data_IF_812324441752
#
_entry.id   IF_812324441752
#
_cell.length_a   1.000
_cell.length_b   1.000
_cell.length_c   1.000
_cell.angle_alpha   90.00
_cell.angle_beta   90.00
_cell.angle_gamma   90.00
#
_symmetry.space_group_name_H-M   'P 1'
#
loop_
_entity.id
_entity.type
_entity.pdbx_description
1 polymer ?
#
# COMPACT_ATOMS: atom_id res chain seq x y z
N UNK A 1 -25.77 2.56 -22.69
CA UNK A 1 -24.01 2.23 -22.74
C UNK A 1 -23.37 1.91 -21.40
N UNK A 2 -23.27 0.04 -21.51
CA UNK A 2 -22.45 -0.26 -20.19
C UNK A 2 -20.42 0.35 -19.99
N UNK A 3 -21.35 1.24 -18.72
CA UNK A 3 -20.21 2.13 -18.63
C UNK A 3 -18.89 0.91 -18.06
N UNK A 4 -17.82 1.40 -18.55
CA UNK A 4 -16.59 0.30 -18.05
C UNK A 4 -16.08 0.94 -16.89
N UNK A 5 -16.11 -0.16 -16.60
CA UNK A 5 -15.41 -0.05 -14.99
C UNK A 5 -13.94 0.58 -14.95
N UNK A 6 -14.05 1.40 -14.44
CA UNK A 6 -12.45 2.34 -14.78
C UNK A 6 -11.63 1.84 -13.78
N UNK A 7 -10.79 0.49 -13.79
CA UNK A 7 -9.30 0.30 -13.10
C UNK A 7 -8.42 1.54 -13.00
N UNK A 8 -8.25 2.01 -12.15
CA UNK A 8 -7.05 3.00 -11.67
C UNK A 8 -5.90 2.34 -11.68
N UNK A 9 -4.80 3.32 -11.82
CA UNK A 9 -3.28 2.99 -11.90
C UNK A 9 -2.10 3.84 -11.45
N UNK A 10 -1.25 3.07 -10.90
CA UNK A 10 -0.14 4.27 -10.82
C UNK A 10 1.33 3.03 -11.37
N UNK A 11 2.42 3.72 -12.08
CA UNK A 11 3.09 2.49 -12.51
C UNK A 11 4.15 3.59 -12.35
N UNK A 12 5.21 2.99 -11.86
CA UNK A 12 7.01 4.09 -11.60
C UNK A 12 8.11 2.80 -11.56
N UNK A 13 8.50 3.07 -12.90
CA UNK A 13 9.60 2.12 -13.20
C UNK A 13 9.33 0.32 -12.95
N UNK A 14 9.61 -0.25 -11.74
CA UNK A 14 9.28 -1.51 -11.70
C UNK A 14 7.82 -1.68 -10.93
N UNK A 15 7.63 -0.58 -10.24
CA UNK A 15 6.33 -0.80 -9.15
C UNK A 15 5.32 -0.06 -9.75
N UNK A 16 3.96 -1.61 -9.81
CA UNK A 16 3.00 -1.25 -10.53
C UNK A 16 1.74 -1.44 -9.90
N UNK A 17 0.73 -0.17 -8.67
CA UNK A 17 -0.50 -0.67 -8.21
C UNK A 17 -1.54 -0.17 -9.03
N UNK A 18 -1.96 -1.02 -9.09
CA UNK A 18 -3.65 -0.90 -9.64
C UNK A 18 -4.68 -1.02 -9.06
N UNK A 19 -5.67 -0.42 -8.71
CA UNK A 19 -6.93 -0.03 -7.95
C UNK A 19 -8.64 0.00 -8.57
N UNK A 20 -9.00 -0.75 -7.75
CA UNK A 20 -10.60 -0.11 -8.00
C UNK A 20 -11.33 -0.76 -7.11
N UNK A 21 -13.11 0.23 -6.79
CA UNK A 21 -13.23 0.73 -5.59
C UNK A 21 -14.64 -0.26 -5.86
N UNK A 22 -15.32 -1.73 -5.24
CA UNK A 22 -16.29 -1.75 -5.40
C UNK A 22 -17.90 -1.23 -5.03
N UNK A 23 -18.93 -1.62 -5.10
CA UNK A 23 -20.01 -1.39 -4.76
C UNK A 23 -20.34 -1.41 -2.67
N UNK A 24 -19.30 -2.20 -2.45
CA UNK A 24 -19.96 -2.22 -1.00
C UNK A 24 -18.18 -1.35 -0.39
N UNK A 25 -17.93 -0.23 -1.03
CA UNK A 25 -16.79 0.96 -0.24
C UNK A 25 -15.71 -0.15 0.03
N UNK A 26 -15.41 -1.09 -1.00
CA UNK A 26 -13.61 -1.62 -0.81
C UNK A 26 -12.81 -1.27 -1.96
N UNK A 27 -11.88 -0.91 -1.24
CA UNK A 27 -10.89 -0.61 -2.87
C UNK A 27 -9.98 -2.01 -2.71
N UNK A 28 -9.85 -2.83 -3.46
CA UNK A 28 -9.31 -4.12 -4.10
C UNK A 28 -7.61 -3.92 -5.04
N UNK A 29 -6.85 -3.53 -4.25
CA UNK A 29 -5.44 -3.40 -4.48
C UNK A 29 -4.81 -4.50 -5.44
N UNK A 30 -4.14 -4.61 -6.60
CA UNK A 30 -3.00 -5.25 -7.13
C UNK A 30 -1.71 -4.59 -7.06
N UNK A 31 -0.90 -5.00 -6.40
CA UNK A 31 0.34 -4.95 -6.40
C UNK A 31 1.14 -5.56 -7.75
N UNK A 32 2.18 -5.28 -8.32
CA UNK A 32 3.03 -6.23 -8.83
C UNK A 32 4.17 -5.10 -9.10
N UNK A 33 5.24 -5.66 -8.70
CA UNK A 33 6.81 -5.34 -8.25
C UNK A 33 7.50 -6.08 -8.58
N UNK A 34 8.35 -5.64 -9.67
CA UNK A 34 9.80 -6.90 -10.94
C UNK A 34 10.92 -6.29 -10.20
N UNK A 35 11.59 -7.41 -10.98
CA UNK A 35 12.84 -6.94 -9.68
C UNK A 35 13.10 -6.29 -8.13
N UNK A 36 11.90 -6.79 -7.24
CA UNK A 36 11.97 -6.64 -5.95
C UNK A 36 12.92 -7.73 -5.77
N UNK A 37 13.61 -6.91 -4.54
CA UNK A 37 14.77 -7.39 -3.54
C UNK A 37 14.75 -9.30 -3.43
N UNK A 38 15.90 -9.40 -3.28
CA UNK A 38 16.12 -11.30 -3.19
C UNK A 38 16.34 -11.34 -1.63
N UNK A 39 16.25 -10.37 -0.68
CA UNK A 39 16.82 -10.26 0.59
C UNK A 39 15.37 -9.93 1.17
N UNK A 40 15.01 -10.36 2.83
CA UNK A 40 13.70 -9.46 3.78
C UNK A 40 14.00 -7.93 3.08
N UNK A 41 12.47 -7.59 2.75
CA UNK A 41 12.42 -6.25 2.25
C UNK A 41 10.89 -6.10 2.04
N UNK A 42 10.65 -4.83 2.17
CA UNK A 42 9.20 -4.22 1.92
C UNK A 42 9.17 -3.07 1.49
N UNK A 43 7.85 -2.90 0.55
CA UNK A 43 7.30 -1.78 -0.07
C UNK A 43 5.99 -1.70 0.82
N UNK A 44 5.27 -0.64 -0.38
CA UNK A 44 3.62 -0.23 0.38
C UNK A 44 3.15 0.82 -0.56
N UNK A 45 1.76 1.27 -0.22
CA UNK A 45 1.51 2.93 -0.17
C UNK A 45 1.24 2.98 0.85
N UNK A 46 1.17 4.40 1.54
CA UNK A 46 0.54 5.05 2.28
C UNK A 46 -0.42 6.38 1.80
N UNK A 47 -0.95 6.99 2.65
CA UNK A 47 -2.44 7.98 2.61
C UNK A 47 -2.66 8.91 3.57
N UNK A 48 -2.29 10.00 3.45
CA UNK A 48 -1.93 11.32 4.14
C UNK A 48 -0.86 12.26 3.62
N UNK A 49 -0.69 13.30 4.03
CA UNK A 49 -0.11 14.40 3.58
C UNK A 49 1.71 14.30 3.50
N UNK A 50 1.85 13.92 4.96
CA UNK A 50 3.07 13.76 4.96
C UNK A 50 3.43 12.72 6.33
N UNK A 51 4.66 12.20 6.60
CA UNK A 51 4.99 11.53 7.64
C UNK A 51 5.12 12.48 9.00
N UNK A 52 4.81 13.84 8.88
CA UNK A 52 4.98 15.21 9.88
C UNK A 52 3.53 14.81 10.47
N UNK A 53 2.64 14.66 9.31
CA UNK A 53 0.98 14.86 9.45
C UNK A 53 0.88 13.97 10.30
N UNK A 54 1.55 12.42 9.99
CA UNK A 54 0.64 11.59 9.90
C UNK A 54 0.33 10.73 8.52
N UNK A 55 0.58 9.08 8.72
CA UNK A 55 0.20 8.64 7.38
C UNK A 55 -0.43 7.04 8.09
N UNK A 56 -1.25 6.63 7.26
CA UNK A 56 -2.13 5.55 7.39
C UNK A 56 -1.21 4.59 6.23
N UNK A 57 -0.79 3.24 5.84
CA UNK A 57 0.02 2.92 5.33
C UNK A 57 -0.26 1.42 5.35
N UNK A 58 -0.59 0.60 4.07
CA UNK A 58 -0.73 -1.04 3.67
C UNK A 58 0.99 -0.95 3.31
N UNK A 59 1.98 -1.93 4.01
CA UNK A 59 2.80 -2.62 4.13
C UNK A 59 2.96 -3.99 3.89
N UNK A 60 3.75 -3.68 2.59
CA UNK A 60 3.55 -5.71 1.79
C UNK A 60 4.91 -5.86 2.30
N UNK A 61 5.64 -7.16 2.96
CA UNK A 61 6.87 -7.16 3.40
C UNK A 61 7.11 -8.71 2.71
N UNK A 62 8.53 -8.87 2.04
CA UNK A 62 8.94 -10.04 1.80
C UNK A 62 9.98 -10.32 2.59
N UNK A 63 9.66 -11.67 3.51
CA UNK A 63 10.92 -12.28 4.30
C UNK A 63 10.72 -13.78 4.07
N UNK A 64 11.73 -14.29 4.13
CA UNK A 64 12.21 -15.66 3.63
C UNK A 64 11.55 -16.48 2.44
N UNK A 65 11.31 -15.05 1.38
CA UNK A 65 10.38 -15.59 0.28
C UNK A 65 9.01 -15.91 0.58
N UNK A 66 8.58 -15.22 1.74
CA UNK A 66 6.90 -15.22 1.61
C UNK A 66 7.22 -13.68 2.55
N UNK A 67 5.48 -13.37 1.48
CA UNK A 67 5.09 -12.15 1.56
C UNK A 67 3.73 -12.22 2.64
N UNK A 68 3.55 -11.23 3.05
CA UNK A 68 3.04 -10.63 4.67
C UNK A 68 2.37 -9.61 3.64
N UNK A 69 0.79 -8.92 3.78
CA UNK A 69 0.66 -7.65 3.92
C UNK A 69 0.26 -7.02 5.33
N UNK A 70 0.12 -5.66 5.33
CA UNK A 70 -0.37 -5.62 7.07
C UNK A 70 -0.57 -4.23 6.94
N UNK A 71 -1.76 -3.40 7.66
CA UNK A 71 -2.18 -2.29 7.81
C UNK A 71 -0.98 -1.48 9.12
N UNK A 72 -0.12 -0.31 8.58
CA UNK A 72 0.47 0.16 9.41
C UNK A 72 0.46 1.67 9.50
N UNK A 73 0.90 2.47 10.49
CA UNK A 73 0.86 4.08 10.60
C UNK A 73 2.20 4.39 10.90
N UNK A 74 2.33 5.49 10.26
CA UNK A 74 3.59 7.08 10.81
C UNK A 74 3.26 7.71 11.47
N UNK A 75 4.16 7.72 12.86
CA UNK A 75 3.90 9.27 13.40
C UNK A 75 5.43 9.86 13.35
N UNK A 76 4.92 10.99 12.34
CA UNK A 76 6.79 11.85 12.70
C UNK A 76 7.53 11.14 11.75
N UNK A 77 9.07 11.48 11.54
CA UNK A 77 9.95 10.78 10.88
C UNK A 77 10.51 9.27 11.53
N UNK A 78 9.60 8.50 12.00
CA UNK A 78 9.84 7.15 12.64
C UNK A 78 9.23 5.99 11.67
N UNK A 79 10.34 4.66 12.36
CA UNK A 79 9.35 3.54 10.89
C UNK A 79 8.07 3.48 11.21
N UNK A 80 7.27 2.71 10.61
CA UNK A 80 5.97 2.46 10.57
C UNK A 80 5.91 1.43 11.55
N UNK A 81 4.30 1.56 12.08
CA UNK A 81 4.07 0.58 13.25
C UNK A 81 2.60 0.06 13.09
N UNK A 82 2.28 -1.54 13.23
CA UNK A 82 1.05 -2.13 12.90
C UNK A 82 0.06 -1.45 13.79
N UNK A 83 -0.70 -1.26 12.68
CA UNK A 83 -2.25 -0.64 13.54
C UNK A 83 -2.95 -1.79 14.38
N UNK A 84 -3.18 -1.68 15.51
CA UNK A 84 -4.06 -2.86 16.16
C UNK A 84 -5.67 -3.13 15.48
N UNK A 85 -6.42 -2.43 14.95
CA UNK A 85 -7.09 -2.98 14.08
C UNK A 85 -6.46 -3.02 12.53
N UNK A 86 -6.56 -3.77 12.00
CA UNK A 86 -6.22 -4.51 10.88
C UNK A 86 -6.93 -4.31 9.60
N UNK A 87 -7.59 -3.03 9.07
CA UNK A 87 -8.72 -2.88 8.14
C UNK A 87 -8.02 -3.78 6.69
N UNK A 88 -6.63 -4.20 6.55
CA UNK A 88 -6.39 -4.55 5.55
C UNK A 88 -6.60 -5.91 5.19
N UNK A 89 -6.81 -7.16 3.80
CA UNK A 89 -7.14 -8.07 4.03
C UNK A 89 -6.18 -8.33 3.12
N UNK A 90 -5.34 -9.84 3.43
CA UNK A 90 -4.66 -9.79 2.19
C UNK A 90 -5.30 -11.31 1.21
N UNK A 91 -5.72 -11.16 0.43
CA UNK A 91 -6.61 -11.75 -0.79
C UNK A 91 -5.81 -13.00 -1.11
N UNK A 92 -4.55 -12.84 -2.18
CA UNK A 92 -3.59 -14.04 -2.92
C UNK A 92 -1.93 -13.15 -2.77
N UNK A 93 -1.14 -13.64 -2.50
CA UNK A 93 0.73 -12.97 -2.58
C UNK A 93 1.67 -14.43 -3.55
N UNK A 94 2.53 -13.91 -4.19
CA UNK A 94 3.40 -14.58 -4.39
C UNK A 94 4.60 -13.93 -4.62
N UNK A 95 6.08 -14.38 -4.13
CA UNK A 95 7.12 -14.13 -4.68
C UNK A 95 7.80 -14.95 -5.15
N UNK A 96 8.27 -14.60 -6.28
CA UNK A 96 9.18 -15.86 -7.58
C UNK A 96 10.00 -14.66 -7.99
N UNK A 97 11.23 -15.51 -8.11
CA UNK A 97 12.41 -15.03 -8.82
C UNK A 97 12.50 -13.37 -9.00
N UNK A 98 12.08 -12.66 -7.77
CA UNK A 98 12.08 -10.97 -8.09
C UNK A 98 10.85 -10.48 -8.59
N UNK A 99 10.09 -11.59 -8.70
CA UNK A 99 8.90 -10.57 -8.96
C UNK A 99 7.71 -10.65 -7.91
N UNK A 100 7.64 -9.56 -6.98
CA UNK A 100 6.44 -9.88 -5.89
C UNK A 100 5.01 -9.31 -6.67
N UNK A 101 4.07 -10.23 -6.34
CA UNK A 101 2.61 -9.97 -6.50
C UNK A 101 1.86 -9.80 -5.09
N UNK A 102 0.83 -9.19 -4.95
CA UNK A 102 -0.08 -8.86 -3.96
C UNK A 102 -1.50 -8.70 -4.13
N UNK A 103 -2.44 -9.34 -4.12
CA UNK A 103 -3.84 -8.73 -4.37
C UNK A 103 -4.20 -8.79 -2.83
N UNK A 104 -4.75 -7.67 -2.21
CA UNK A 104 -5.21 -7.05 -0.35
C UNK A 104 -6.32 -5.80 -1.16
N UNK A 105 -7.37 -6.46 0.29
CA UNK A 105 -8.11 -5.27 0.15
C UNK A 105 -8.06 -4.04 1.44
N UNK A 106 -9.02 -2.87 1.34
CA UNK A 106 -8.88 -2.07 1.98
C UNK A 106 -10.31 -1.49 2.25
N UNK A 107 -11.17 -1.10 3.23
CA UNK A 107 -12.62 -0.17 3.14
C UNK A 107 -11.64 1.42 2.92
N UNK A 108 -12.55 2.33 1.97
CA UNK A 108 -12.73 3.37 1.34
C UNK A 108 -12.37 4.24 2.42
N UNK A 109 -13.15 3.89 3.99
CA UNK A 109 -13.44 4.53 4.91
C UNK A 109 -13.01 3.51 6.32
N UNK A 110 -11.69 3.00 6.18
CA UNK A 110 -11.49 2.52 7.96
C UNK A 110 -11.32 3.82 8.66
N UNK A 111 -12.25 3.75 9.81
CA UNK A 111 -12.30 5.09 10.94
C UNK A 111 -12.19 4.78 11.78
N UNK A 112 -11.85 3.05 12.08
CA UNK A 112 -11.78 2.45 13.42
C UNK A 112 -10.92 3.07 14.48
N UNK A 113 -9.43 3.84 13.62
CA UNK A 113 -8.79 3.62 14.28
C UNK A 113 -8.33 5.29 14.27
N UNK A 114 -7.28 6.31 15.08
CA UNK A 114 -7.55 7.46 14.92
C UNK A 114 -6.79 8.13 14.07
N UNK A 115 -5.41 6.74 13.29
CA UNK A 115 -4.47 6.70 12.41
C UNK A 115 -5.17 6.40 11.24
N UNK A 116 -6.45 6.04 10.75
CA UNK A 116 -6.59 5.40 9.58
C UNK A 116 -6.78 6.90 8.93
N UNK A 117 -6.83 6.91 7.80
CA UNK A 117 -7.14 7.92 6.71
C UNK A 117 -8.17 7.22 5.68
N UNK A 118 -9.23 8.41 5.29
CA UNK A 118 -9.98 7.56 4.55
C UNK A 118 -9.84 8.07 3.63
N UNK A 119 -10.30 7.67 2.41
CA UNK A 119 -9.96 7.64 0.90
C UNK A 119 -10.87 8.22 -0.24
N UNK A 120 -11.98 8.50 0.71
CA UNK A 120 -12.70 9.21 -0.06
C UNK A 120 -12.71 10.52 -0.75
N UNK A 121 -13.41 10.48 -1.65
CA UNK A 121 -12.77 11.58 -2.51
C UNK A 121 -11.28 11.95 -3.21
N UNK A 122 -10.91 13.24 -3.66
CA UNK A 122 -9.36 13.35 -3.61
C UNK A 122 -8.34 13.30 -2.78
N UNK A 123 -7.73 12.43 -2.30
CA UNK A 123 -6.65 12.14 -1.31
C UNK A 123 -5.10 12.15 -1.53
N UNK A 124 -4.05 12.19 -1.04
CA UNK A 124 -2.77 12.55 -1.44
C UNK A 124 -2.41 11.09 -0.75
N UNK A 125 -2.11 9.85 -1.49
CA UNK A 125 -1.42 9.06 -1.80
C UNK A 125 0.40 8.95 -1.95
N UNK A 126 0.94 7.96 -1.11
CA UNK A 126 2.23 7.90 -1.38
C UNK A 126 2.94 6.87 -2.23
N UNK A 127 3.29 6.56 -2.95
CA UNK A 127 4.02 5.38 -3.77
C UNK A 127 5.20 5.17 -3.07
N UNK A 128 5.37 3.74 -2.78
CA UNK A 128 7.05 3.60 -1.79
C UNK A 128 7.84 2.86 -2.77
N UNK A 129 8.19 3.46 -4.19
CA UNK A 129 8.84 2.54 -5.23
C UNK A 129 10.31 2.96 -4.94
N UNK A 130 10.95 2.86 -4.04
CA UNK A 130 11.82 2.50 -3.57
C UNK A 130 12.06 1.74 -2.20
N UNK A 131 12.38 0.27 -1.97
CA UNK A 131 11.47 -0.76 -1.10
C UNK A 131 12.96 -0.29 0.03
N UNK A 132 12.48 -0.82 1.40
CA UNK A 132 13.32 -0.75 2.42
C UNK A 132 13.42 -1.92 3.27
N UNK A 133 14.75 -2.09 3.86
CA UNK A 133 15.05 -3.73 3.95
C UNK A 133 14.20 -4.09 5.52
N UNK A 134 14.25 -5.22 5.26
CA UNK A 134 13.52 -5.75 7.07
C UNK A 134 14.29 -6.72 7.57
N UNK A 135 14.80 -5.73 9.22
CA UNK A 135 15.76 -6.11 9.95
C UNK A 135 15.55 -7.36 10.51
N UNK A 136 16.03 -7.82 11.05
CA UNK A 136 16.12 -9.24 11.86
C UNK A 136 15.31 -9.39 13.50
N UNK A 137 14.58 -8.35 13.58
CA UNK A 137 13.91 -8.41 14.72
C UNK A 137 12.57 -7.83 14.06
N UNK A 138 12.17 -7.77 12.89
CA UNK A 138 10.98 -7.44 11.87
C UNK A 138 10.55 -5.80 11.58
N UNK A 139 11.90 -4.87 12.71
CA UNK A 139 11.60 -3.03 11.93
C UNK A 139 11.63 -3.74 10.43
N UNK A 140 10.55 -2.47 9.93
CA UNK A 140 11.17 -2.04 8.78
C UNK A 140 12.13 -0.79 8.68
N UNK A 141 13.45 -1.43 7.80
CA UNK A 141 14.80 -0.04 7.87
C UNK A 141 14.17 1.05 6.48
N UNK A 142 14.19 2.20 6.39
CA UNK A 142 14.17 3.45 5.24
C UNK A 142 14.02 3.33 4.24
N UNK A 143 13.11 3.36 3.74
CA UNK A 143 13.03 3.27 2.03
C UNK A 143 14.01 3.63 1.73
N UNK A 144 14.69 3.25 0.30
CA UNK A 144 15.55 3.69 -0.47
C UNK A 144 15.15 4.61 -1.41
N UNK A 145 14.00 5.21 -1.68
CA UNK A 145 14.10 6.55 -2.12
C UNK A 145 12.80 7.48 -2.09
N UNK A 146 12.38 8.41 -1.25
CA UNK A 146 11.82 9.21 -1.16
C UNK A 146 10.40 8.89 -2.14
N UNK A 147 9.36 8.35 -1.43
CA UNK A 147 8.24 8.27 -1.95
C UNK A 147 7.33 8.95 -2.39
N UNK A 148 6.82 8.57 -3.68
CA UNK A 148 5.89 9.70 -4.71
C UNK A 148 4.87 9.69 -4.53
N UNK A 149 4.54 11.46 -3.97
CA UNK A 149 3.00 11.60 -3.56
C UNK A 149 2.32 12.14 -4.99
N UNK A 150 0.87 11.62 -4.79
CA UNK A 150 -0.17 12.04 -5.39
C UNK A 150 -1.56 11.93 -5.70
N UNK A 151 -1.78 13.27 -5.77
CA UNK A 151 -3.52 13.04 -5.28
C UNK A 151 -4.22 12.69 -6.06
N UNK A 152 -4.69 11.25 -5.44
CA UNK A 152 -5.99 10.09 -6.26
C UNK A 152 -7.14 10.15 -5.88
N UNK A 153 -8.29 10.59 -7.04
CA UNK A 153 -9.78 10.73 -6.97
C UNK A 153 -10.34 9.51 -6.65
N UNK A 154 -10.52 8.98 -5.56
CA UNK A 154 -11.50 7.33 -5.70
C UNK A 154 -12.50 7.33 -6.56
N UNK A 155 -13.35 7.88 -6.42
CA UNK A 155 -14.56 8.20 -6.49
C UNK A 155 -14.26 7.79 -8.58
N UNK A 156 -13.95 8.04 -9.09
CA UNK A 156 -12.90 7.77 -10.69
C UNK A 156 -13.04 6.40 -10.52
N UNK A 157 -12.59 5.61 -9.44
CA UNK A 157 -11.76 4.00 -9.85
C UNK A 157 -13.29 3.14 -9.39
N UNK A 158 -14.57 3.85 -9.10
CA UNK A 158 -15.69 2.98 -8.88
C UNK A 158 -16.43 1.96 -9.99
N UNK A 159 -17.04 0.88 -9.60
CA UNK A 159 -17.41 -0.35 -10.69
C UNK A 159 -18.56 -0.50 -10.52
#
# INVERSE_FOLDING_TARGET
MVESAAICRYTNGQYDLSWVVDHSDNVHFQLIYRNFPHLNAWTGVAFGQSMAAGLDAVIVKVVNGRVSVSDEYVRGYSPSQPDYSQDTQLQTAEYNQGILKARFTRPVSAVESVVDHSLKGCTPWQFITGPGIVYANGGGGKHTRHPVIQIICLDQCRI
#
